data_IF_574875271366
#
_entry.id   IF_574875271366
#
_cell.length_a   1.000
_cell.length_b   1.000
_cell.length_c   1.000
_cell.angle_alpha   90.00
_cell.angle_beta   90.00
_cell.angle_gamma   90.00
#
_symmetry.space_group_name_H-M   'P 1'
#
loop_
_entity.id
_entity.type
_entity.pdbx_description
1 polymer ?
#
# COMPACT_ATOMS: atom_id res chain seq x y z
N UNK A 1 -20.62 -24.65 21.01
CA UNK A 1 -19.28 -24.37 21.22
C UNK A 1 -18.44 -23.29 20.57
N UNK A 2 -17.90 -22.82 21.13
CA UNK A 2 -16.84 -21.65 20.52
C UNK A 2 -15.84 -22.07 19.85
N UNK A 3 -15.16 -22.26 18.95
CA UNK A 3 -14.48 -22.43 18.20
C UNK A 3 -12.60 -22.15 19.27
N UNK A 4 -11.82 -23.41 19.67
CA UNK A 4 -10.39 -23.09 20.15
C UNK A 4 -10.00 -22.88 19.24
N UNK A 5 -8.90 -21.26 19.51
CA UNK A 5 -8.04 -20.89 18.79
C UNK A 5 -6.84 -21.19 18.93
N UNK A 6 -6.19 -22.43 20.32
CA UNK A 6 -5.21 -22.61 20.17
C UNK A 6 -4.04 -23.62 19.58
N UNK A 7 -5.19 -24.39 18.76
CA UNK A 7 -4.85 -25.05 17.63
C UNK A 7 -4.95 -24.54 16.16
N UNK A 8 -3.49 -24.21 15.64
CA UNK A 8 -2.75 -23.75 14.68
C UNK A 8 -3.93 -23.92 13.46
N UNK A 9 -4.46 -25.48 13.30
CA UNK A 9 -5.13 -26.27 12.14
C UNK A 9 -6.70 -25.41 12.21
N UNK A 10 -7.14 -25.58 12.99
CA UNK A 10 -8.56 -24.70 13.21
C UNK A 10 -8.63 -23.69 12.96
N UNK A 11 -7.37 -22.51 13.89
CA UNK A 11 -7.74 -21.18 13.77
C UNK A 11 -7.51 -21.19 11.88
N UNK A 12 -6.29 -21.63 11.07
CA UNK A 12 -6.34 -21.07 10.16
C UNK A 12 -7.69 -21.42 9.22
N UNK A 13 -8.18 -23.18 9.13
CA UNK A 13 -9.27 -23.27 8.63
C UNK A 13 -10.77 -22.39 8.34
N UNK A 14 -11.37 -21.32 10.05
CA UNK A 14 -12.04 -20.86 10.35
C UNK A 14 -11.82 -19.18 9.84
N UNK A 15 -10.48 -18.53 9.99
CA UNK A 15 -10.14 -17.36 9.49
C UNK A 15 -9.91 -17.39 8.03
N UNK A 16 -9.09 -18.44 7.26
CA UNK A 16 -8.45 -17.79 6.09
C UNK A 16 -9.39 -19.03 5.51
N UNK A 17 -9.42 -20.47 5.19
CA UNK A 17 -10.50 -21.32 4.39
C UNK A 17 -11.76 -21.09 4.47
N UNK A 18 -12.77 -20.35 5.38
CA UNK A 18 -14.02 -20.36 5.57
C UNK A 18 -14.29 -18.86 5.54
N UNK A 19 -13.38 -18.02 4.93
CA UNK A 19 -13.63 -16.33 5.03
C UNK A 19 -13.58 -15.89 6.48
N UNK A 20 -13.84 -15.92 7.75
CA UNK A 20 -14.55 -15.47 8.68
C UNK A 20 -13.65 -14.22 8.80
N UNK A 21 -12.13 -14.31 8.32
CA UNK A 21 -11.13 -13.82 8.87
C UNK A 21 -10.79 -12.86 10.20
N UNK A 22 -9.68 -12.58 10.21
CA UNK A 22 -9.63 -11.96 11.70
C UNK A 22 -10.87 -11.18 12.47
N UNK A 23 -12.01 -10.02 11.51
CA UNK A 23 -13.20 -9.69 12.19
C UNK A 23 -13.91 -10.64 13.01
N UNK A 24 -14.22 -11.67 12.22
CA UNK A 24 -14.69 -12.81 12.54
C UNK A 24 -14.21 -13.98 13.93
N UNK A 25 -13.06 -14.32 14.23
CA UNK A 25 -12.51 -14.02 15.42
C UNK A 25 -12.62 -13.16 16.51
N UNK A 26 -12.54 -11.97 15.97
CA UNK A 26 -12.63 -10.57 17.25
C UNK A 26 -14.02 -10.93 17.17
N UNK A 27 -15.26 -10.98 16.57
CA UNK A 27 -16.56 -10.32 16.79
C UNK A 27 -16.96 -11.92 17.94
N UNK A 28 -16.06 -13.00 17.53
CA UNK A 28 -16.64 -14.22 18.84
C UNK A 28 -15.80 -13.78 20.42
N UNK A 29 -15.32 -12.54 20.54
CA UNK A 29 -14.87 -12.06 21.85
C UNK A 29 -13.81 -12.87 22.64
N UNK A 30 -12.52 -12.73 21.26
CA UNK A 30 -11.26 -12.75 21.70
C UNK A 30 -10.64 -12.19 22.48
N UNK A 31 -9.84 -12.39 24.06
CA UNK A 31 -9.63 -12.20 25.07
C UNK A 31 -7.95 -12.02 24.55
N UNK A 32 -7.41 -12.71 23.99
CA UNK A 32 -5.60 -12.71 23.46
C UNK A 32 -5.62 -12.99 22.56
N UNK A 33 -4.25 -12.45 21.88
CA UNK A 33 -3.83 -12.41 20.18
C UNK A 33 -3.51 -14.13 20.45
N UNK A 34 -4.07 -14.70 19.25
CA UNK A 34 -3.41 -16.52 19.32
C UNK A 34 -1.77 -16.74 18.87
N UNK A 35 -1.14 -17.79 19.03
CA UNK A 35 0.10 -17.49 18.81
C UNK A 35 0.51 -17.52 17.26
N UNK A 36 -0.67 -17.87 16.03
CA UNK A 36 -0.26 -17.66 14.90
C UNK A 36 -0.04 -16.35 14.36
N UNK A 37 -0.15 -15.40 15.12
CA UNK A 37 -0.99 -13.53 15.33
C UNK A 37 0.78 -12.76 15.50
N UNK A 38 1.33 -14.01 16.40
CA UNK A 38 2.40 -13.22 17.34
C UNK A 38 3.58 -12.88 16.68
N UNK A 39 4.12 -11.82 16.38
CA UNK A 39 4.96 -11.41 15.67
C UNK A 39 6.16 -11.73 16.07
N UNK A 40 7.74 -12.44 15.95
CA UNK A 40 8.85 -12.20 16.54
C UNK A 40 9.36 -10.96 16.93
N UNK A 41 9.68 -10.77 17.67
CA UNK A 41 10.36 -9.54 18.61
C UNK A 41 10.93 -8.48 17.43
N UNK A 42 11.69 -8.89 16.58
CA UNK A 42 12.21 -8.07 15.71
C UNK A 42 11.04 -7.43 14.61
N UNK A 43 10.08 -7.97 14.78
CA UNK A 43 8.87 -7.00 13.69
C UNK A 43 8.34 -6.40 14.61
N UNK A 44 7.32 -6.28 15.97
CA UNK A 44 7.08 -6.13 16.42
C UNK A 44 7.12 -4.67 16.79
N UNK A 45 6.12 -3.90 16.77
CA UNK A 45 6.03 -2.20 16.58
C UNK A 45 6.43 -1.27 17.63
N UNK A 46 7.81 -0.90 18.04
CA UNK A 46 8.25 -0.38 19.27
C UNK A 46 7.35 0.77 19.06
N UNK A 47 5.87 1.59 19.79
CA UNK A 47 5.26 2.52 19.41
C UNK A 47 5.29 3.84 20.40
N UNK A 48 6.38 3.34 21.48
CA UNK A 48 6.56 4.21 22.28
C UNK A 48 8.26 5.44 21.83
N UNK A 49 8.69 4.50 21.20
CA UNK A 49 10.02 5.25 21.17
C UNK A 49 9.75 5.94 19.24
N UNK A 50 8.54 5.40 18.51
CA UNK A 50 8.16 6.29 17.51
C UNK A 50 8.14 7.55 17.06
N UNK A 51 8.87 7.81 16.40
CA UNK A 51 8.81 9.94 16.28
C UNK A 51 7.54 10.05 15.32
N UNK A 52 7.27 10.98 15.22
CA UNK A 52 5.77 11.37 14.48
C UNK A 52 6.60 12.08 13.35
N UNK A 53 6.10 12.10 12.23
CA UNK A 53 6.38 12.57 10.24
C UNK A 53 5.83 14.53 11.00
N UNK A 54 6.74 15.20 10.57
CA UNK A 54 5.95 16.42 11.15
C UNK A 54 6.06 17.34 9.68
N UNK A 55 6.58 16.55 8.69
CA UNK A 55 6.12 18.09 7.38
C UNK A 55 4.82 17.67 7.61
N UNK A 56 4.42 18.96 6.96
CA UNK A 56 2.92 19.68 6.54
C UNK A 56 2.74 18.73 5.53
N UNK A 57 1.44 18.62 5.10
CA UNK A 57 0.94 17.94 3.77
C UNK A 57 1.13 18.87 2.79
N UNK A 58 1.83 18.67 1.44
CA UNK A 58 1.79 19.42 0.19
C UNK A 58 0.41 20.00 -0.31
N UNK A 59 0.71 21.10 -0.49
CA UNK A 59 -0.59 21.73 -1.16
C UNK A 59 -0.47 21.38 -2.88
N UNK A 60 -1.52 20.27 -3.35
CA UNK A 60 -1.97 20.65 -4.78
C UNK A 60 -2.12 21.49 -5.54
N UNK A 61 -3.23 22.36 -5.08
CA UNK A 61 -3.72 23.56 -5.85
C UNK A 61 -3.19 24.49 -6.16
N UNK A 62 -1.73 24.78 -5.36
CA UNK A 62 -0.59 25.82 -6.00
C UNK A 62 -0.01 25.27 -6.88
N UNK A 63 -0.01 23.93 -7.62
CA UNK A 63 0.40 23.51 -8.95
C UNK A 63 0.57 24.30 -10.16
N UNK A 64 -0.86 24.68 -10.24
CA UNK A 64 -1.51 25.34 -11.11
C UNK A 64 -1.00 26.82 -11.29
N UNK A 65 -0.08 27.17 -10.28
CA UNK A 65 -0.43 28.48 -10.31
C UNK A 65 1.41 29.31 -10.01
N UNK A 66 1.57 30.03 -9.33
CA UNK A 66 2.93 31.13 -9.43
C UNK A 66 3.96 30.19 -8.18
N UNK A 67 3.38 29.72 -7.31
CA UNK A 67 4.19 28.65 -6.68
C UNK A 67 4.61 27.36 -7.03
N UNK A 68 4.34 27.13 -8.42
CA UNK A 68 4.59 25.38 -9.29
C UNK A 68 6.20 25.54 -9.15
N UNK A 69 7.16 25.82 -9.35
CA UNK A 69 8.07 25.10 -9.12
C UNK A 69 8.59 24.51 -7.19
N UNK A 70 7.92 25.75 -6.20
CA UNK A 70 8.52 25.37 -5.28
C UNK A 70 7.64 23.84 -4.40
N UNK A 71 6.04 23.56 -5.42
CA UNK A 71 5.79 22.69 -4.99
C UNK A 71 6.45 21.54 -5.74
N UNK A 72 7.00 21.75 -6.52
CA UNK A 72 7.54 20.55 -7.61
C UNK A 72 8.60 20.23 -6.87
N UNK A 73 9.97 21.04 -6.15
CA UNK A 73 10.52 20.74 -4.75
C UNK A 73 10.25 20.00 -3.96
N UNK A 74 8.99 20.24 -3.52
CA UNK A 74 8.55 19.48 -2.25
C UNK A 74 8.36 18.09 -2.56
N UNK A 75 7.31 18.07 -3.68
CA UNK A 75 7.62 16.10 -3.99
C UNK A 75 8.21 15.90 -4.45
N UNK A 76 9.11 16.22 -5.32
CA UNK A 76 10.78 15.68 -5.48
C UNK A 76 11.50 15.76 -4.32
N UNK A 77 11.48 16.74 -3.28
CA UNK A 77 12.33 16.59 -2.10
C UNK A 77 12.15 15.15 -1.01
N UNK A 78 10.60 15.61 -1.28
CA UNK A 78 9.68 14.11 -0.50
C UNK A 78 10.49 12.55 -0.72
N UNK A 79 10.02 12.67 -2.46
CA UNK A 79 10.48 11.75 -3.19
C UNK A 79 11.95 11.03 -3.01
N UNK A 80 13.11 11.96 -2.83
CA UNK A 80 14.35 11.52 -2.68
C UNK A 80 14.84 11.68 -1.43
N UNK A 81 13.38 11.85 -0.80
CA UNK A 81 14.34 11.37 0.97
C UNK A 81 13.51 10.41 1.33
N UNK A 82 12.00 10.92 2.09
CA UNK A 82 11.40 9.25 3.10
C UNK A 82 10.59 8.81 1.82
N UNK A 83 10.70 9.12 0.72
CA UNK A 83 9.66 8.35 -0.52
C UNK A 83 7.94 8.42 -0.12
N UNK A 84 7.84 8.86 0.79
CA UNK A 84 6.29 8.96 1.57
C UNK A 84 6.20 10.91 1.78
N UNK A 85 5.13 11.04 1.36
CA UNK A 85 4.85 12.39 1.65
C UNK A 85 2.75 12.73 1.66
N UNK A 86 2.27 13.63 2.68
CA UNK A 86 1.17 13.71 2.36
C UNK A 86 0.90 15.10 1.24
N UNK A 87 -0.40 14.44 0.50
CA UNK A 87 -1.31 15.62 -0.36
C UNK A 87 -2.41 16.01 0.32
N UNK A 88 -2.56 17.39 0.01
CA UNK A 88 -4.12 18.17 0.40
C UNK A 88 -4.22 18.75 -0.83
N UNK A 89 -5.58 19.53 -0.91
CA UNK A 89 -6.12 20.09 -1.99
C UNK A 89 -5.96 18.86 -3.46
N UNK A 90 -5.76 17.86 -3.45
CA UNK A 90 -5.47 17.30 -4.26
C UNK A 90 -6.49 17.07 -5.52
N UNK A 91 -7.55 17.18 -5.16
CA UNK A 91 -9.01 17.53 -6.39
C UNK A 91 -10.01 16.29 -6.17
N UNK A 92 -9.61 15.65 -4.86
CA UNK A 92 -10.74 14.66 -4.82
C UNK A 92 -11.63 14.66 -3.66
N UNK A 93 -12.71 14.91 -3.86
CA UNK A 93 -13.86 15.59 -2.55
C UNK A 93 -13.76 14.63 -1.80
N UNK A 94 -13.48 15.76 -0.28
CA UNK A 94 -13.12 15.15 0.99
C UNK A 94 -14.43 14.12 1.06
N UNK A 95 -15.60 15.07 0.85
CA UNK A 95 -16.88 14.03 1.01
C UNK A 95 -17.14 11.97 0.58
N UNK A 96 -16.18 12.39 -0.47
CA UNK A 96 -15.96 11.26 -1.43
C UNK A 96 -15.11 10.19 -0.57
N UNK A 97 -13.90 10.80 0.03
CA UNK A 97 -13.46 9.81 1.04
C UNK A 97 -13.94 9.33 2.42
N UNK A 98 -14.38 10.58 3.31
CA UNK A 98 -15.56 9.92 4.49
C UNK A 98 -16.45 8.67 3.92
N UNK A 99 -16.91 8.73 2.42
CA UNK A 99 -17.88 7.71 1.80
C UNK A 99 -17.18 6.28 1.53
N UNK A 100 -15.77 6.16 1.22
CA UNK A 100 -15.53 5.08 1.11
C UNK A 100 -14.67 4.30 1.86
N UNK A 101 -14.40 5.19 3.76
CA UNK A 101 -14.71 4.97 4.69
C UNK A 101 -15.59 4.40 5.01
N UNK A 102 -16.73 5.17 5.11
CA UNK A 102 -18.08 4.02 5.24
C UNK A 102 -18.24 3.00 4.57
N UNK A 103 -18.37 2.57 3.15
CA UNK A 103 -18.27 1.97 2.02
C UNK A 103 -17.25 0.72 2.87
N UNK A 104 -15.80 1.04 3.05
CA UNK A 104 -15.20 -0.34 3.79
C UNK A 104 -15.99 -0.79 5.13
N UNK A 105 -16.13 -0.26 6.10
CA UNK A 105 -16.34 -0.14 7.25
C UNK A 105 -17.65 -1.20 6.87
N UNK A 106 -18.77 -0.43 6.23
CA UNK A 106 -19.84 -1.72 5.47
C UNK A 106 -19.76 -2.82 5.35
N UNK A 107 -18.93 -2.83 4.44
CA UNK A 107 -18.49 -3.97 3.49
C UNK A 107 -17.76 -5.10 4.58
N UNK A 108 -17.13 -4.86 5.50
CA UNK A 108 -16.62 -5.45 6.61
C UNK A 108 -17.47 -5.74 7.88
N UNK A 109 -18.37 -5.40 7.94
CA UNK A 109 -19.34 -5.41 8.70
C UNK A 109 -20.36 -6.57 8.31
N UNK A 110 -20.38 -6.49 7.09
CA UNK A 110 -21.64 -7.81 6.45
C UNK A 110 -21.11 -9.21 7.26
N UNK A 111 -21.95 -10.33 7.48
CA UNK A 111 -21.64 -11.63 7.56
C UNK A 111 -21.06 -12.22 6.78
N UNK A 112 -20.03 -12.86 7.59
CA UNK A 112 -18.97 -13.69 7.10
C UNK A 112 -19.40 -14.36 5.41
N UNK A 113 -20.76 -14.81 5.35
CA UNK A 113 -20.85 -15.59 4.22
C UNK A 113 -21.14 -14.50 2.72
N UNK A 114 -21.76 -13.64 3.03
CA UNK A 114 -21.40 -12.66 2.29
C UNK A 114 -20.35 -11.87 1.51
N UNK A 115 -19.27 -12.04 2.45
CA UNK A 115 -17.51 -11.49 2.18
C UNK A 115 -16.76 -12.36 1.52
N UNK A 116 -17.14 -13.99 2.11
CA UNK A 116 -16.67 -14.88 1.43
C UNK A 116 -16.82 -15.53 0.00
N UNK A 117 -18.01 -15.20 -0.75
CA UNK A 117 -18.07 -15.61 -2.21
C UNK A 117 -16.79 -14.61 -2.78
N UNK A 118 -16.27 -13.48 -2.57
CA UNK A 118 -15.07 -13.17 -2.90
C UNK A 118 -13.95 -13.84 -2.76
N UNK A 119 -13.60 -14.75 -1.78
CA UNK A 119 -12.29 -15.57 -2.13
C UNK A 119 -11.75 -15.98 -3.48
N UNK A 120 -10.85 -15.85 -2.95
CA UNK A 120 -9.79 -16.78 -4.15
C UNK A 120 -10.19 -17.66 -5.21
N UNK A 121 -11.03 -18.94 -4.39
CA UNK A 121 -11.15 -19.87 -4.47
C UNK A 121 -12.54 -19.71 -5.35
N UNK A 122 -13.47 -19.11 -4.99
CA UNK A 122 -15.03 -19.01 -5.41
C UNK A 122 -15.09 -17.38 -5.81
N UNK A 123 -14.39 -16.68 -6.08
CA UNK A 123 -14.61 -15.07 -6.75
C UNK A 123 -15.63 -15.71 -7.58
N UNK A 124 -16.35 -14.71 -8.20
CA UNK A 124 -17.39 -15.00 -9.47
C UNK A 124 -16.37 -14.39 -10.63
N UNK A 125 -14.87 -13.46 -10.30
CA UNK A 125 -14.25 -13.02 -10.91
C UNK A 125 -12.62 -13.05 -10.27
N UNK A 126 -11.30 -13.37 -11.47
CA UNK A 126 -10.19 -13.74 -10.66
C UNK A 126 -10.16 -11.69 -10.03
N UNK A 127 -10.68 -11.35 -10.96
CA UNK A 127 -10.24 -9.50 -10.40
C UNK A 127 -10.25 -9.02 -9.04
N UNK A 128 -11.44 -10.26 -8.35
CA UNK A 128 -11.65 -9.46 -7.41
C UNK A 128 -11.44 -10.19 -5.89
N UNK A 129 -11.02 -9.85 -4.75
CA UNK A 129 -10.22 -11.04 -3.91
C UNK A 129 -10.61 -10.27 -2.62
N UNK A 130 -11.39 -10.96 -1.98
CA UNK A 130 -11.55 -10.99 -0.36
C UNK A 130 -10.26 -12.01 0.58
N UNK A 131 -9.85 -11.50 1.63
CA UNK A 131 -8.50 -12.75 2.24
C UNK A 131 -8.73 -12.17 3.37
N UNK A 132 -7.49 -12.22 4.09
CA UNK A 132 -6.68 -11.57 5.31
C UNK A 132 -5.37 -12.34 5.21
N UNK A 133 -5.04 -11.48 5.72
CA UNK A 133 -2.89 -11.56 6.14
C UNK A 133 -3.05 -10.80 4.67
N UNK A 134 -1.41 -11.38 3.98
CA UNK A 134 -1.14 -11.30 2.46
C UNK A 134 -0.89 -12.47 1.87
N UNK A 135 -0.29 -13.84 2.41
CA UNK A 135 -0.06 -14.20 1.82
C UNK A 135 0.24 -15.50 3.07
N UNK A 136 -1.30 -16.22 3.90
CA UNK A 136 -1.27 -16.50 4.79
C UNK A 136 -0.82 -18.24 4.61
N UNK A 137 -0.49 -18.97 3.73
CA UNK A 137 0.17 -20.19 3.73
C UNK A 137 1.49 -20.30 3.58
N UNK A 138 2.22 -18.55 3.20
CA UNK A 138 3.39 -18.91 3.54
C UNK A 138 3.68 -17.84 4.62
N UNK A 139 3.37 -17.41 5.52
CA UNK A 139 3.76 -16.82 6.52
C UNK A 139 3.96 -17.37 7.54
N UNK A 140 5.10 -16.98 8.64
CA UNK A 140 5.43 -17.48 9.80
C UNK A 140 4.61 -16.96 10.76
N UNK A 141 3.99 -15.67 10.73
CA UNK A 141 2.87 -14.97 11.20
C UNK A 141 2.46 -14.32 10.80
N UNK A 142 0.89 -14.09 11.08
CA UNK A 142 -0.65 -13.64 10.37
C UNK A 142 -0.13 -12.21 10.54
N UNK A 143 -0.46 -11.55 9.74
CA UNK A 143 -1.18 -10.00 9.63
C UNK A 143 -2.50 -9.99 10.38
N UNK A 144 -2.69 -9.01 11.13
CA UNK A 144 -4.04 -9.10 11.87
C UNK A 144 -4.26 -7.75 11.04
N UNK A 145 -4.94 -8.35 9.79
CA UNK A 145 -5.74 -7.44 8.91
C UNK A 145 -6.45 -8.46 8.04
N UNK A 146 -7.99 -7.68 7.83
CA UNK A 146 -8.80 -8.77 6.75
C UNK A 146 -8.53 -7.60 5.52
N UNK A 147 -9.09 -7.87 4.22
CA UNK A 147 -9.00 -7.14 2.57
C UNK A 147 -9.90 -7.45 1.87
N UNK A 148 -10.48 -6.84 0.78
CA UNK A 148 -10.37 -6.89 -0.30
C UNK A 148 -10.13 -6.15 -1.39
N UNK A 149 -9.76 -6.84 -2.42
CA UNK A 149 -8.65 -6.25 -3.58
C UNK A 149 -9.34 -6.06 -4.42
N UNK A 150 -9.48 -5.13 -5.13
CA UNK A 150 -10.41 -4.46 -6.39
C UNK A 150 -9.47 -4.53 -7.67
N UNK A 151 -9.19 -5.62 -8.38
CA UNK A 151 -8.36 -4.85 -9.88
C UNK A 151 -9.27 -4.20 -10.44
N UNK A 152 -8.81 -3.60 -11.29
CA UNK A 152 -9.47 -2.37 -12.46
C UNK A 152 -9.10 -2.69 -13.86
N UNK A 153 -9.95 -2.63 -14.58
CA UNK A 153 -9.62 -2.94 -16.15
C UNK A 153 -9.78 -2.11 -17.01
N UNK A 154 -12.17 -2.11 -16.66
CA UNK A 154 -12.72 -1.05 -16.76
C UNK A 154 -14.06 -0.63 -16.01
N UNK A 155 -14.49 0.49 -16.76
CA UNK A 155 -15.66 0.29 -15.62
C UNK A 155 -16.48 -0.37 -15.44
N UNK A 156 -17.29 -0.94 -16.60
CA UNK A 156 -18.49 -1.87 -16.70
C UNK A 156 -17.82 -3.32 -15.87
N UNK A 157 -16.93 -3.80 -15.90
CA UNK A 157 -16.28 -5.07 -15.02
C UNK A 157 -16.34 -4.68 -13.77
N UNK A 158 -15.87 -3.42 -13.13
CA UNK A 158 -15.53 -2.90 -11.80
C UNK A 158 -17.23 -2.78 -11.18
N UNK A 159 -17.89 -2.02 -12.54
CA UNK A 159 -19.18 -1.88 -11.80
C UNK A 159 -20.36 -3.15 -11.55
N UNK A 160 -20.11 -4.43 -12.55
CA UNK A 160 -20.54 -5.59 -12.63
C UNK A 160 -20.05 -6.66 -11.64
N UNK A 161 -19.17 -6.53 -10.98
CA UNK A 161 -18.15 -7.26 -9.80
C UNK A 161 -17.63 -7.25 -8.85
N UNK A 162 -17.06 -5.85 -8.47
CA UNK A 162 -17.13 -5.06 -7.27
C UNK A 162 -18.34 -5.23 -6.47
N UNK A 163 -17.95 -5.73 -5.10
CA UNK A 163 -19.19 -5.25 -4.16
C UNK A 163 -20.32 -4.67 -3.86
N UNK A 164 -21.49 -4.73 -4.07
CA UNK A 164 -22.71 -3.50 -4.25
C UNK A 164 -22.26 -2.50 -3.08
N UNK A 165 -21.60 -2.58 -2.34
CA UNK A 165 -21.79 -1.80 -1.28
C UNK A 165 -20.16 -0.74 -1.04
N UNK A 166 -19.54 -0.76 -2.05
CA UNK A 166 -18.38 0.07 -1.74
C UNK A 166 -18.18 0.57 -3.90
N UNK A 167 -18.68 -0.55 -4.82
CA UNK A 167 -18.68 -0.07 -6.35
C UNK A 167 -18.36 0.94 -6.77
N UNK A 168 -19.33 1.99 -6.55
CA UNK A 168 -19.84 3.38 -7.48
C UNK A 168 -18.48 3.75 -6.25
N UNK A 169 -18.44 4.20 -5.11
CA UNK A 169 -17.53 5.22 -4.70
C UNK A 169 -16.03 4.93 -4.48
N UNK A 170 -15.93 3.65 -4.81
CA UNK A 170 -14.15 3.16 -5.14
C UNK A 170 -13.89 3.22 -6.62
N UNK A 171 -15.08 3.58 -7.55
CA UNK A 171 -14.54 3.68 -8.94
C UNK A 171 -14.60 5.45 -9.00
N UNK A 172 -15.57 5.75 -8.25
CA UNK A 172 -15.30 7.16 -8.30
C UNK A 172 -14.08 7.76 -7.77
N UNK A 173 -13.28 7.54 -6.77
CA UNK A 173 -12.24 7.48 -6.06
C UNK A 173 -10.80 7.14 -6.80
N UNK A 174 -11.12 6.05 -7.63
CA UNK A 174 -10.10 5.34 -8.44
C UNK A 174 -10.04 6.65 -9.53
N UNK A 175 -10.69 6.69 -10.28
CA UNK A 175 -11.02 7.78 -11.39
C UNK A 175 -10.24 9.17 -11.16
N UNK A 176 -10.60 10.11 -10.12
CA UNK A 176 -10.17 11.13 -9.52
C UNK A 176 -8.43 10.84 -9.23
N UNK A 177 -8.25 10.29 -8.46
CA UNK A 177 -7.02 9.73 -8.07
C UNK A 177 -6.23 9.60 -9.30
N UNK A 178 -6.51 8.80 -10.41
CA UNK A 178 -5.95 8.67 -11.81
C UNK A 178 -5.07 9.35 -11.61
N UNK A 179 -6.16 11.03 -12.17
CA UNK A 179 -5.55 12.50 -12.47
C UNK A 179 -4.16 12.95 -12.10
N UNK A 180 -4.43 12.35 -10.36
CA UNK A 180 -3.42 13.16 -9.96
C UNK A 180 -2.18 12.32 -9.62
N UNK A 181 -1.81 10.93 -10.15
CA UNK A 181 -1.29 9.99 -10.27
C UNK A 181 -0.82 10.59 -11.29
N UNK A 182 -1.30 10.77 -12.40
CA UNK A 182 -0.52 10.76 -13.53
C UNK A 182 0.32 12.34 -13.41
N UNK A 183 -0.41 13.29 -12.60
CA UNK A 183 0.32 14.84 -12.69
C UNK A 183 1.69 14.09 -12.26
N UNK A 184 1.21 13.47 -10.82
CA UNK A 184 2.58 13.39 -10.05
C UNK A 184 4.16 12.53 -10.63
N UNK A 185 3.17 11.76 -11.88
CA UNK A 185 4.57 10.89 -12.34
C UNK A 185 5.13 11.83 -13.53
N UNK A 186 4.39 12.77 -14.03
CA UNK A 186 5.09 13.87 -15.43
C UNK A 186 6.25 15.03 -14.25
N UNK A 187 5.33 15.43 -13.41
CA UNK A 187 6.89 15.81 -12.20
C UNK A 187 7.71 15.38 -11.57
N UNK A 188 7.78 14.31 -11.63
CA UNK A 188 8.64 13.06 -11.15
C UNK A 188 9.60 12.89 -11.98
N UNK A 189 9.27 12.29 -13.40
CA UNK A 189 9.73 12.19 -14.55
C UNK A 189 10.43 13.24 -15.51
N UNK A 190 10.03 14.55 -15.34
CA UNK A 190 10.24 15.23 -15.87
C UNK A 190 11.48 15.63 -15.30
N UNK A 191 11.70 16.25 -13.53
CA UNK A 191 12.49 16.36 -12.82
C UNK A 191 13.57 15.54 -12.80
N UNK A 192 13.52 14.05 -13.43
CA UNK A 192 14.81 13.36 -13.74
C UNK A 192 15.25 13.40 -14.94
N UNK A 193 15.18 14.48 -15.71
CA UNK A 193 15.41 14.92 -17.12
C UNK A 193 14.12 14.40 -18.09
N UNK A 194 13.39 13.73 -18.01
CA UNK A 194 12.73 12.54 -19.46
C UNK A 194 11.51 13.38 -19.21
N UNK A 195 10.78 13.64 -20.36
CA UNK A 195 9.70 14.14 -20.85
C UNK A 195 9.12 12.85 -21.21
N UNK A 196 8.43 12.29 -20.29
CA UNK A 196 7.24 11.05 -20.94
C UNK A 196 6.08 11.34 -21.78
N UNK A 197 5.70 10.64 -22.61
CA UNK A 197 4.51 10.71 -23.34
C UNK A 197 3.04 10.27 -22.63
N UNK A 198 1.95 10.90 -22.81
CA UNK A 198 1.15 10.09 -22.09
C UNK A 198 0.98 8.34 -21.64
N UNK A 199 1.21 8.23 -23.22
CA UNK A 199 1.11 6.24 -23.29
C UNK A 199 2.43 5.65 -22.55
N UNK A 200 3.34 6.08 -22.21
CA UNK A 200 4.06 5.60 -21.69
C UNK A 200 3.49 5.92 -20.27
N UNK A 201 3.17 7.13 -19.83
CA UNK A 201 2.72 7.11 -18.03
C UNK A 201 1.53 6.45 -17.93
N UNK A 202 0.80 6.25 -19.02
CA UNK A 202 -0.78 5.44 -18.86
C UNK A 202 0.34 3.53 -19.14
N UNK A 203 1.85 3.10 -19.71
CA UNK A 203 2.38 1.84 -19.22
C UNK A 203 2.44 1.63 -18.12
N UNK A 204 3.61 2.91 -17.26
CA UNK A 204 3.76 2.86 -15.96
C UNK A 204 2.60 2.56 -14.85
N UNK A 205 1.11 3.07 -15.12
CA UNK A 205 0.56 2.69 -14.09
C UNK A 205 -1.02 2.09 -15.38
N UNK A 206 -0.39 1.01 -15.63
CA UNK A 206 -1.01 0.41 -16.63
C UNK A 206 -2.22 -0.50 -15.74
N UNK A 207 -1.68 -1.71 -14.68
CA UNK A 207 -2.11 -2.24 -13.74
C UNK A 207 -2.88 -1.20 -12.54
N UNK A 208 -4.29 -0.95 -12.10
CA UNK A 208 -4.69 -0.79 -10.92
C UNK A 208 -5.18 -1.59 -10.36
N UNK A 209 -5.23 -1.12 -8.85
CA UNK A 209 -5.94 -1.82 -7.67
C UNK A 209 -6.47 -0.72 -6.55
N UNK A 210 -7.65 -1.16 -6.30
CA UNK A 210 -8.50 -0.67 -5.18
C UNK A 210 -8.27 -1.31 -4.08
N UNK A 211 -7.35 -1.43 -2.54
CA UNK A 211 -7.75 -2.41 -1.50
C UNK A 211 -8.52 -1.70 -0.69
N UNK A 212 -9.49 -2.37 0.04
CA UNK A 212 -9.94 -1.89 1.25
C UNK A 212 -9.11 -2.74 2.20
N UNK A 213 -9.01 -2.28 3.42
CA UNK A 213 -7.99 -3.07 4.68
C UNK A 213 -8.54 -2.91 5.78
N UNK A 214 -9.13 -3.79 6.34
CA UNK A 214 -9.80 -3.67 7.63
C UNK A 214 -8.89 -3.62 8.76
N UNK A 215 -8.60 -3.45 9.91
CA UNK A 215 -7.73 -3.72 10.93
C UNK A 215 -8.86 -3.74 12.42
N UNK A 216 -9.70 -5.04 12.86
CA UNK A 216 -10.01 -5.50 13.81
C UNK A 216 -9.46 -4.51 15.05
N UNK A 217 -10.10 -4.22 16.41
CA UNK A 217 -9.83 -4.43 17.35
C UNK A 217 -8.36 -5.23 17.40
N UNK A 218 -7.51 -5.31 18.44
CA UNK A 218 -6.78 -6.18 19.06
C UNK A 218 -6.43 -6.33 20.46
N UNK A 219 -6.37 -7.46 20.92
CA UNK A 219 -6.52 -7.36 22.85
C UNK A 219 -5.31 -7.21 23.25
N UNK A 220 -4.18 -7.46 22.23
CA UNK A 220 -2.25 -7.40 22.33
C UNK A 220 -2.03 -6.38 21.51
N UNK A 221 -2.42 -5.32 21.07
CA UNK A 221 -1.89 -4.77 19.94
C UNK A 221 -0.33 -4.93 19.75
N UNK A 222 0.23 -5.08 21.14
CA UNK A 222 1.76 -4.34 20.79
C UNK A 222 2.70 -6.12 20.35
N UNK A 223 1.84 -7.21 20.26
CA UNK A 223 2.30 -8.51 20.14
C UNK A 223 1.78 -8.76 18.62
N UNK A 224 1.23 -8.04 18.05
CA UNK A 224 0.98 -8.32 16.30
C UNK A 224 1.18 -6.73 15.87
N UNK A 225 1.01 -7.24 14.31
CA UNK A 225 1.04 -6.06 13.51
C UNK A 225 -0.24 -5.91 12.47
N UNK A 226 -0.67 -5.46 11.87
CA UNK A 226 -1.97 -5.62 10.92
C UNK A 226 -1.02 -5.39 9.32
N UNK A 227 0.32 -4.58 9.37
CA UNK A 227 0.95 -5.09 7.77
C UNK A 227 3.05 -5.69 8.38
N UNK A 228 3.20 -6.62 8.00
CA UNK A 228 4.68 -6.85 8.39
C UNK A 228 5.43 -5.63 7.17
N UNK A 229 6.80 -5.67 7.60
CA UNK A 229 7.93 -4.46 6.74
C UNK A 229 7.75 -4.85 5.04
N UNK A 230 7.55 -4.25 4.79
CA UNK A 230 7.19 -4.34 3.11
C UNK A 230 8.03 -3.09 2.25
N UNK A 231 8.32 -3.25 1.20
CA UNK A 231 8.36 -2.19 0.10
C UNK A 231 7.18 -2.22 -0.74
N UNK A 232 6.48 -1.19 -1.33
CA UNK A 232 5.52 -1.37 -2.53
C UNK A 232 6.15 -1.71 -4.12
N UNK A 233 5.69 -2.85 -4.62
CA UNK A 233 6.52 -3.13 -5.80
C UNK A 233 6.23 -2.28 -7.00
N UNK A 234 4.99 -1.61 -6.52
CA UNK A 234 4.53 -0.42 -7.65
C UNK A 234 4.89 0.48 -8.58
N UNK A 235 4.70 1.07 -8.92
CA UNK A 235 5.09 2.86 -9.50
C UNK A 235 4.97 3.68 -8.52
N UNK A 236 3.16 3.93 -8.02
CA UNK A 236 3.01 4.63 -6.99
C UNK A 236 1.71 4.42 -6.50
N UNK A 237 1.85 4.60 -4.86
CA UNK A 237 0.73 4.31 -4.34
C UNK A 237 0.20 6.02 -3.77
N UNK A 238 -1.24 5.65 -3.38
CA UNK A 238 -2.25 6.74 -2.96
C UNK A 238 -2.84 6.12 -1.68
N UNK A 239 -2.71 6.41 -0.56
CA UNK A 239 -3.22 5.88 0.80
C UNK A 239 -4.32 6.82 0.97
N UNK A 240 -5.09 6.66 1.41
CA UNK A 240 -6.55 7.11 1.90
C UNK A 240 -6.15 6.35 3.76
N UNK A 241 -6.12 7.40 4.34
CA UNK A 241 -6.08 6.72 6.00
C UNK A 241 -7.76 7.21 6.49
N UNK A 242 -7.88 6.42 7.69
CA UNK A 242 -9.43 6.68 8.98
C UNK A 242 -8.13 7.60 9.80
N UNK A 243 -9.03 8.14 10.71
CA UNK A 243 -8.45 9.55 11.75
C UNK A 243 -7.62 8.33 12.81
N UNK A 244 -7.30 7.36 12.49
CA UNK A 244 -6.12 6.60 13.55
C UNK A 244 -5.32 6.36 13.27
N UNK A 245 -4.88 6.30 11.82
CA UNK A 245 -3.75 6.00 11.59
C UNK A 245 -2.75 5.01 11.74
N UNK A 246 -1.53 4.66 12.22
CA UNK A 246 -0.79 3.73 12.48
C UNK A 246 0.20 3.08 11.34
N UNK A 247 0.32 3.86 10.31
CA UNK A 247 1.15 3.25 9.11
C UNK A 247 3.02 4.13 9.52
N UNK A 248 3.89 3.10 9.55
CA UNK A 248 5.11 3.44 10.00
C UNK A 248 6.47 3.36 9.37
N UNK A 249 7.26 4.07 8.92
CA UNK A 249 7.86 4.45 7.70
C UNK A 249 8.88 3.94 8.26
N UNK A 250 10.06 3.53 7.76
CA UNK A 250 11.26 3.02 8.02
C UNK A 250 12.42 4.73 6.96
N UNK A 251 13.23 5.34 7.77
CA UNK A 251 13.60 5.92 7.17
C UNK A 251 14.94 5.63 6.52
N UNK A 252 14.84 5.48 4.94
CA UNK A 252 16.40 5.30 4.18
C UNK A 252 17.95 5.26 4.72
N UNK A 253 18.72 4.37 4.50
CA UNK A 253 20.11 4.72 5.42
C UNK A 253 20.57 5.95 4.81
N UNK A 254 20.13 5.97 3.30
CA UNK A 254 20.97 6.88 2.56
C UNK A 254 20.69 8.69 2.76
N UNK A 255 19.70 8.90 3.88
CA UNK A 255 19.51 10.18 3.23
C UNK A 255 19.60 10.94 4.63
N UNK A 256 19.61 12.12 4.95
CA UNK A 256 19.89 13.34 5.59
C UNK A 256 18.95 13.30 6.64
N UNK A 257 17.70 13.02 6.72
CA UNK A 257 16.38 12.80 7.36
C UNK A 257 16.23 11.81 8.26
N UNK A 258 16.74 12.49 10.00
CA UNK A 258 16.32 12.00 10.90
C UNK A 258 17.29 10.40 11.31
N UNK A 259 17.19 9.83 12.67
CA UNK A 259 18.03 8.80 12.28
C UNK A 259 18.23 7.26 11.25
N UNK A 260 19.15 7.09 11.06
CA UNK A 260 19.15 5.55 10.55
C UNK A 260 18.58 4.66 10.81
N UNK A 261 17.24 4.24 9.97
CA UNK A 261 16.83 2.86 10.48
C UNK A 261 15.73 3.28 11.57
N UNK A 262 15.25 4.34 11.76
CA UNK A 262 14.11 4.96 12.89
C UNK A 262 12.94 4.62 12.24
N UNK A 263 12.10 4.32 12.98
CA UNK A 263 10.77 4.22 12.58
C UNK A 263 9.75 5.33 12.56
N UNK A 264 9.19 6.51 11.21
CA UNK A 264 8.08 7.36 11.99
C UNK A 264 7.30 6.65 11.72
N UNK A 265 6.24 7.62 12.65
CA UNK A 265 4.53 7.24 12.46
C UNK A 265 4.22 8.31 11.62
N UNK A 266 3.23 8.32 10.23
CA UNK A 266 2.90 9.18 9.54
C UNK A 266 1.22 9.49 10.06
N UNK A 267 0.92 10.72 10.79
CA UNK A 267 0.00 10.74 11.03
C UNK A 267 -1.81 11.03 10.38
N UNK A 268 -2.45 10.51 10.57
CA UNK A 268 -3.85 10.80 9.44
C UNK A 268 -3.81 12.14 9.56
N UNK A 269 -4.33 12.79 8.71
CA UNK A 269 -4.25 14.40 8.46
C UNK A 269 -5.87 14.17 7.83
N UNK A 270 -7.26 14.87 8.29
CA UNK A 270 -8.50 15.23 7.61
C UNK A 270 -8.41 15.68 6.24
N UNK A 271 -8.65 14.80 5.13
CA UNK A 271 -8.91 15.09 3.66
C UNK A 271 -7.51 15.08 3.26
N UNK A 272 -6.60 14.68 3.93
CA UNK A 272 -5.16 14.37 3.45
C UNK A 272 -5.18 12.69 2.71
N UNK A 273 -3.92 13.00 1.70
CA UNK A 273 -3.69 11.50 0.92
C UNK A 273 -2.67 11.46 1.49
N UNK A 274 -1.76 10.11 2.15
CA UNK A 274 -0.91 9.66 1.55
C UNK A 274 -0.20 9.11 0.46
N UNK A 275 0.90 9.34 -0.14
CA UNK A 275 1.56 9.55 -1.71
C UNK A 275 2.65 8.42 -0.87
N UNK A 276 3.46 7.47 -1.61
CA UNK A 276 4.30 6.22 -1.55
C UNK A 276 5.18 6.10 -2.76
N UNK A 277 6.33 6.34 -3.16
CA UNK A 277 7.19 5.56 -4.22
C UNK A 277 7.33 4.23 -4.03
N UNK A 278 6.79 3.54 -4.99
CA UNK A 278 7.22 1.86 -5.36
C UNK A 278 8.55 1.92 -5.85
N UNK A 279 9.02 0.06 -5.80
CA UNK A 279 10.10 -0.42 -6.86
C UNK A 279 10.03 0.30 -7.54
N UNK A 280 9.15 0.32 -9.01
CA UNK A 280 9.43 0.66 -9.98
C UNK A 280 10.16 1.84 -10.01
N UNK A 281 9.51 2.87 -10.08
CA UNK A 281 9.86 4.15 -10.00
C UNK A 281 11.05 4.51 -9.06
N UNK A 282 11.43 3.95 -8.01
CA UNK A 282 12.97 3.88 -7.62
C UNK A 282 14.10 3.09 -8.96
N UNK A 283 13.44 2.04 -9.85
CA UNK A 283 14.66 1.58 -10.37
C UNK A 283 14.09 2.82 -11.56
N UNK A 284 13.47 2.82 -12.36
CA UNK A 284 13.38 4.03 -13.02
C UNK A 284 14.21 5.52 -12.99
N UNK A 285 14.09 5.78 -12.22
CA UNK A 285 14.90 6.87 -10.97
C UNK A 285 16.46 6.23 -10.98
N UNK A 286 17.10 5.18 -11.42
CA UNK A 286 18.40 4.71 -11.48
C UNK A 286 18.59 4.68 -9.63
N UNK A 287 17.40 4.60 -8.50
CA UNK A 287 17.27 4.74 -6.84
C UNK A 287 17.45 6.04 -6.35
N UNK A 288 17.49 7.14 -7.18
CA UNK A 288 17.11 8.52 -6.98
C UNK A 288 15.99 8.80 -5.82
N UNK A 289 14.71 8.71 -6.24
CA UNK A 289 13.80 8.27 -5.26
C UNK A 289 13.26 7.01 -4.72
N UNK A 290 13.31 7.04 -3.27
CA UNK A 290 13.34 6.02 -2.27
C UNK A 290 11.75 5.26 -2.29
N UNK A 291 11.64 3.88 -3.01
CA UNK A 291 10.57 2.64 -2.04
C UNK A 291 11.54 2.61 -0.74
N UNK A 292 10.69 2.56 0.32
CA UNK A 292 10.82 3.05 1.89
C UNK A 292 9.96 1.70 2.52
N UNK A 293 11.10 0.96 2.90
CA UNK A 293 10.11 0.61 4.16
C UNK A 293 8.82 0.56 5.05
N UNK A 294 7.89 0.05 4.88
CA UNK A 294 6.75 0.25 5.64
C UNK A 294 6.26 -0.71 6.22
N UNK A 295 5.22 -0.35 7.39
CA UNK A 295 5.15 -1.21 7.75
C UNK A 295 3.36 -0.80 8.78
N UNK A 296 2.55 -1.80 9.47
CA UNK A 296 1.45 -0.80 10.10
C UNK A 296 1.19 -1.46 11.07
N UNK A 297 0.41 -0.96 12.30
CA UNK A 297 -0.02 -1.23 13.66
C UNK A 297 -1.34 -1.57 13.50
N UNK A 298 -1.57 -2.25 14.64
CA UNK A 298 -3.13 -2.36 15.18
C UNK A 298 -3.37 -1.73 16.77
N UNK A 299 -4.52 -1.59 17.02
CA UNK A 299 -5.19 -0.54 17.70
C UNK A 299 -5.86 -1.88 18.90
N UNK A 300 -6.10 -1.22 20.13
CA UNK A 300 -7.35 -2.58 21.39
C UNK A 300 -8.60 -1.22 21.33
N UNK A 301 -7.79 0.02 20.90
CA UNK A 301 -9.23 1.16 21.09
C UNK A 301 -10.66 0.49 19.94
N UNK A 302 -10.24 0.88 18.55
CA UNK A 302 -11.29 0.87 17.46
C UNK A 302 -10.78 0.31 16.34
N UNK A 303 -12.00 -0.68 15.64
CA UNK A 303 -11.60 -0.97 14.09
C UNK A 303 -11.09 0.00 13.48
N UNK A 304 -9.64 -0.01 12.22
CA UNK A 304 -9.96 0.96 11.41
C UNK A 304 -9.66 0.42 10.12
N UNK A 305 -9.74 1.51 9.37
CA UNK A 305 -9.82 0.83 7.92
C UNK A 305 -8.56 1.63 7.15
N UNK A 306 -8.08 1.07 5.96
CA UNK A 306 -7.14 1.99 4.86
C UNK A 306 -7.57 1.44 3.62
N UNK A 307 -7.78 2.66 2.53
CA UNK A 307 -7.97 2.11 1.17
C UNK A 307 -6.79 2.60 0.18
N UNK A 308 -5.96 1.93 -0.01
CA UNK A 308 -4.65 2.09 -1.43
C UNK A 308 -5.39 1.95 -2.40
N UNK A 309 -4.52 2.91 -3.42
CA UNK A 309 -4.74 2.19 -4.62
C UNK A 309 -3.42 1.99 -4.98
N UNK A 310 -2.96 0.94 -5.59
CA UNK A 310 -1.62 0.88 -6.15
C UNK A 310 -1.56 0.74 -7.29
N UNK A 311 -1.07 1.96 -7.95
CA UNK A 311 -0.33 1.59 -9.74
C UNK A 311 0.62 1.41 -10.28
N UNK A 312 0.86 0.01 -10.99
CA UNK A 312 1.60 -0.86 -11.41
C UNK A 312 1.94 -1.10 -12.79
N UNK A 313 3.27 -1.51 -13.46
CA UNK A 313 3.30 -0.87 -14.86
C UNK A 313 2.46 -2.03 -15.73
N UNK A 314 2.01 -1.77 -16.58
CA UNK A 314 2.22 -3.28 -17.75
C UNK A 314 2.66 -4.14 -17.69
N UNK A 315 1.99 -5.63 -17.81
CA UNK A 315 2.84 -7.29 -17.20
C UNK A 315 4.09 -6.76 -18.10
N UNK A 316 3.66 -6.52 -19.55
CA UNK A 316 4.51 -6.88 -21.02
C UNK A 316 5.64 -4.95 -20.89
N UNK A 317 5.61 -4.79 -19.51
CA UNK A 317 6.29 -3.64 -19.68
C UNK A 317 7.99 -3.92 -19.18
N UNK A 318 9.17 -2.90 -20.05
CA UNK A 318 10.39 -2.89 -19.49
C UNK A 318 10.78 -2.04 -18.87
N UNK A 319 11.08 -2.49 -17.36
CA UNK A 319 11.44 -1.70 -16.45
C UNK A 319 13.09 -1.99 -16.17
N UNK A 320 13.32 -0.64 -16.22
CA UNK A 320 14.94 0.09 -16.45
C UNK A 320 15.44 1.32 -15.94
N UNK A 321 16.24 1.91 -15.34
CA UNK A 321 16.56 3.28 -15.38
C UNK A 321 16.42 3.50 -16.67
N UNK A 322 15.73 5.31 -16.45
CA UNK A 322 15.67 6.12 -17.41
C UNK A 322 17.28 6.66 -18.06
N UNK A 323 17.06 6.60 -19.82
CA UNK A 323 18.28 6.59 -19.86
C UNK A 323 19.04 7.90 -19.29
N UNK A 324 18.23 9.17 -19.76
CA UNK A 324 18.51 10.24 -19.38
C UNK A 324 19.52 10.39 -17.81
N UNK A 325 18.90 9.50 -16.57
CA UNK A 325 19.45 9.74 -15.51
C UNK A 325 20.39 8.87 -15.73
N UNK A 326 20.50 7.54 -16.26
CA UNK A 326 21.93 6.94 -16.25
C UNK A 326 23.08 7.74 -17.01
N UNK A 327 22.67 8.39 -18.43
CA UNK A 327 23.67 9.03 -18.84
C UNK A 327 24.01 10.18 -17.94
N UNK A 328 23.48 10.69 -17.06
CA UNK A 328 24.13 11.88 -15.94
C UNK A 328 24.48 11.34 -14.67
N UNK A 329 24.58 10.02 -14.14
CA UNK A 329 25.12 9.60 -13.24
C UNK A 329 26.03 8.52 -13.85
N UNK A 330 26.14 8.22 -15.30
CA UNK A 330 27.89 7.74 -15.82
C UNK A 330 27.19 5.98 -15.10
N UNK A 331 26.22 5.65 -14.83
CA UNK A 331 25.98 4.14 -13.89
C UNK A 331 24.82 4.03 -13.82
N UNK A 332 24.33 2.64 -14.56
CA UNK A 332 22.99 1.83 -14.20
C UNK A 332 23.29 1.38 -12.49
N UNK A 333 22.22 1.83 -11.99
CA UNK A 333 22.31 0.57 -10.79
C UNK A 333 21.46 -0.61 -10.33
N UNK A 334 20.09 -0.16 -11.64
CA UNK A 334 19.30 -1.27 -12.17
C UNK A 334 19.97 -2.22 -13.32
N UNK A 335 19.17 -3.53 -13.51
CA UNK A 335 19.03 -4.00 -14.74
C UNK A 335 17.85 -3.95 -15.45
N UNK A 336 17.71 -4.31 -16.63
CA UNK A 336 16.34 -4.12 -17.69
C UNK A 336 15.61 -5.60 -16.98
N UNK A 337 13.83 -5.54 -17.03
CA UNK A 337 13.64 -6.55 -16.88
C UNK A 337 12.10 -6.42 -17.44
N UNK A 338 11.41 -7.16 -17.59
CA UNK A 338 10.03 -7.36 -18.17
C UNK A 338 9.02 -7.73 -16.55
N UNK A 339 8.09 -6.69 -16.45
CA UNK A 339 7.75 -6.63 -14.93
C UNK A 339 6.98 -7.78 -14.57
N UNK A 340 6.65 -8.62 -15.57
CA UNK A 340 5.74 -10.41 -15.17
C UNK A 340 6.34 -11.10 -14.42
N UNK A 341 8.29 -11.03 -14.94
CA UNK A 341 9.10 -11.97 -14.42
C UNK A 341 9.17 -11.38 -12.84
N UNK A 342 9.57 -10.15 -12.45
CA UNK A 342 9.49 -9.59 -11.27
C UNK A 342 8.43 -9.95 -10.50
N UNK A 343 7.33 -9.68 -10.48
CA UNK A 343 5.93 -10.11 -9.81
C UNK A 343 5.42 -11.85 -9.49
N UNK A 344 6.55 -12.46 -10.40
CA UNK A 344 6.41 -13.98 -10.29
C UNK A 344 7.25 -14.17 -9.10
N UNK A 345 8.90 -13.37 -8.83
CA UNK A 345 9.48 -13.45 -7.62
C UNK A 345 8.92 -12.91 -6.63
N UNK A 346 8.01 -11.74 -6.79
CA UNK A 346 7.46 -11.05 -5.90
C UNK A 346 6.39 -12.06 -4.77
N UNK A 347 5.62 -12.33 -5.71
CA UNK A 347 4.39 -13.01 -5.21
C UNK A 347 4.36 -14.49 -5.15
N UNK A 348 5.79 -15.03 -4.97
CA UNK A 348 6.59 -16.09 -4.51
C UNK A 348 6.90 -16.39 -3.28
N UNK A 349 7.01 -15.16 -2.81
CA UNK A 349 7.37 -15.01 -1.47
C UNK A 349 6.34 -14.18 -0.11
N UNK A 350 6.84 -14.20 1.02
CA UNK A 350 5.88 -13.77 1.95
C UNK A 350 6.59 -12.29 2.04
N UNK A 351 6.13 -11.06 3.03
CA UNK A 351 6.63 -9.61 2.91
C UNK A 351 8.11 -10.06 3.70
N UNK A 352 8.91 -9.73 3.61
CA UNK A 352 10.11 -9.56 3.66
C UNK A 352 11.18 -8.66 3.94
N UNK A 353 10.83 -7.39 3.64
CA UNK A 353 11.37 -6.05 3.42
C UNK A 353 11.77 -5.88 2.33
N UNK A 354 12.97 -5.22 1.98
CA UNK A 354 13.47 -4.89 0.44
C UNK A 354 14.07 -6.13 -0.29
N UNK A 355 13.67 -7.05 -0.06
CA UNK A 355 14.72 -8.04 -0.51
C UNK A 355 14.18 -8.40 -1.99
N UNK A 356 12.67 -7.76 -2.50
CA UNK A 356 12.68 -7.79 -3.97
C UNK A 356 13.10 -7.20 -5.17
N UNK A 357 14.04 -5.79 -4.27
CA UNK A 357 14.90 -5.45 -5.39
C UNK A 357 16.15 -5.73 -5.36
N UNK A 358 16.48 -6.67 -4.63
CA UNK A 358 17.55 -6.92 -4.99
C UNK A 358 17.78 -8.68 -6.46
N UNK A 359 16.69 -8.42 -7.07
CA UNK A 359 16.29 -9.37 -8.08
C UNK A 359 16.90 -8.10 -9.36
N UNK A 360 16.71 -6.57 -9.03
CA UNK A 360 17.20 -5.71 -10.08
C UNK A 360 18.26 -4.85 -9.96
N UNK A 361 18.93 -5.34 -8.77
CA UNK A 361 20.55 -4.59 -8.78
C UNK A 361 21.38 -5.47 -9.43
N UNK A 362 22.46 -4.85 -10.21
CA UNK A 362 23.21 -5.03 -10.65
C UNK A 362 24.36 -4.79 -9.25
N UNK A 363 24.84 -5.85 -8.99
CA UNK A 363 26.05 -6.27 -8.25
C UNK A 363 27.20 -5.70 -8.68
N UNK A 364 28.12 -4.86 -7.88
CA UNK A 364 29.37 -4.63 -8.54
C UNK A 364 30.42 -5.59 -8.42
N UNK A 365 31.30 -5.95 -9.53
CA UNK A 365 31.99 -6.79 -9.89
C UNK A 365 32.79 -6.73 -8.66
#
# INVERSE_FOLDING_TARGET
MAPSFDNGNSLFDFVVRQGNGVKGMVDLGLSKVPQAYIQPPEEQIDKDNASKHGQPPIDLSRLDGPDHDEVVKEIVRAAETLGFFQVVNHGVPVDLLESLKDAAHTFFSQPPERKAVYRKEVSPTPLVKYGTSFVPEKEKALEWKDYISMAYTNDAEALEHWPVECREVALEYLKTSLEMVKKLLHILTENLGAKLDDSKIDALIGRKTVNMNFYPTCPNPDLTVGVGRHSDFGTLTVLLQDGIGGLYVNIPEDTDIGKRGEWVEIPPIHGALVINIGDMLQILSNGRYKSAEHRVRTTSTKSRVSIPIFTIPKLTEKIAPLPQVVEKDGVAHYREFVLEDYMNNFFGNPHEGKKSLDFARINPA
#
